data_IF_844074083924
#
_entry.id   IF_844074083924
#
_cell.length_a   1.000
_cell.length_b   1.000
_cell.length_c   1.000
_cell.angle_alpha   90.00
_cell.angle_beta   90.00
_cell.angle_gamma   90.00
#
_symmetry.space_group_name_H-M   'P 1'
#
loop_
_entity.id
_entity.type
_entity.pdbx_description
1 polymer ?
#
# COMPACT_ATOMS: atom_id res chain seq x y z
N UNK A 1 2.15 -5.17 22.00
CA UNK A 1 2.80 -5.75 20.55
C UNK A 1 1.35 -4.43 19.72
N UNK A 2 1.80 -3.28 18.86
CA UNK A 2 0.75 -2.35 18.37
C UNK A 2 0.14 -3.47 17.39
N UNK A 3 -1.34 -3.07 17.93
CA UNK A 3 -2.11 -3.56 16.43
C UNK A 3 -2.75 -2.77 15.34
N UNK A 4 -2.55 -2.43 14.47
CA UNK A 4 -3.06 -1.80 13.48
C UNK A 4 -3.31 -2.07 11.95
N UNK A 5 -4.09 -1.42 11.57
CA UNK A 5 -5.08 -1.63 10.06
C UNK A 5 -4.35 -0.11 9.14
N UNK A 6 -3.84 -1.18 7.75
CA UNK A 6 -3.15 0.05 6.86
C UNK A 6 -5.36 -0.66 5.73
N UNK A 7 -5.80 0.42 5.37
CA UNK A 7 -6.50 0.24 4.18
C UNK A 7 -5.99 0.81 3.38
N UNK A 8 -6.38 0.79 1.94
CA UNK A 8 -6.61 0.91 0.89
C UNK A 8 -7.82 0.82 -0.04
N UNK A 9 -8.25 1.73 -0.89
CA UNK A 9 -9.50 1.44 -1.55
C UNK A 9 -9.11 0.96 -2.98
N UNK A 10 -9.60 -0.03 -3.05
CA UNK A 10 -8.93 -0.12 -4.89
C UNK A 10 -10.57 -0.04 -5.66
N UNK A 11 -10.63 -0.11 -7.18
CA UNK A 11 -11.95 -0.04 -7.79
C UNK A 11 -13.04 -0.49 -7.17
N UNK A 12 -12.98 -1.76 -6.75
CA UNK A 12 -14.54 -2.77 -6.19
C UNK A 12 -14.54 -3.02 -4.78
N UNK A 13 -13.16 -2.78 -4.33
CA UNK A 13 -12.79 -3.80 -2.77
C UNK A 13 -12.16 -2.83 -1.89
N UNK A 14 -12.33 -2.41 -0.64
CA UNK A 14 -10.99 -1.79 0.02
C UNK A 14 -9.99 -3.12 0.57
N UNK A 15 -9.12 -2.91 0.80
CA UNK A 15 -8.04 -4.49 1.07
C UNK A 15 -7.50 -3.36 2.12
N UNK A 16 -7.54 -4.50 3.43
CA UNK A 16 -7.25 -4.79 4.96
C UNK A 16 -6.67 -4.94 5.13
N UNK A 17 -4.92 -4.61 5.17
CA UNK A 17 -3.89 -5.04 5.84
C UNK A 17 -3.63 -5.07 7.44
N UNK A 18 -4.00 -5.58 8.11
CA UNK A 18 -3.97 -5.85 9.81
C UNK A 18 -2.85 -6.43 10.01
N UNK A 19 -2.27 -5.48 10.74
CA UNK A 19 -0.30 -5.91 10.97
C UNK A 19 -0.40 -6.48 12.64
N UNK A 20 0.56 -6.75 13.09
CA UNK A 20 1.33 -7.07 14.56
C UNK A 20 2.24 -6.94 14.27
N UNK A 21 2.85 -5.33 15.19
CA UNK A 21 4.42 -5.15 14.43
C UNK A 21 4.68 -4.92 12.81
N UNK A 22 6.05 -5.32 12.34
CA UNK A 22 5.90 -5.37 11.40
C UNK A 22 5.36 -6.41 10.15
N UNK A 23 4.21 -7.73 11.00
CA UNK A 23 3.81 -8.28 10.44
C UNK A 23 2.72 -8.77 9.88
N UNK A 24 2.32 -8.11 8.48
CA UNK A 24 0.75 -8.36 8.03
C UNK A 24 0.60 -9.78 8.36
N UNK A 25 -0.96 -9.84 9.15
CA UNK A 25 -1.52 -11.16 9.65
C UNK A 25 -2.45 -11.91 8.55
N UNK A 26 -2.95 -11.38 7.99
CA UNK A 26 -4.15 -11.60 6.49
C UNK A 26 -4.35 -10.45 5.64
N UNK A 27 -4.80 -11.05 4.57
CA UNK A 27 -5.35 -9.95 2.83
C UNK A 27 -6.75 -10.15 3.63
N UNK A 28 -7.27 -8.68 4.24
CA UNK A 28 -8.96 -8.68 3.88
C UNK A 28 -9.54 -8.04 3.22
N UNK A 29 -10.54 -8.21 2.38
CA UNK A 29 -11.20 -7.61 1.33
C UNK A 29 -12.65 -7.15 1.94
N UNK A 30 -13.15 -5.84 1.91
CA UNK A 30 -14.05 -5.47 2.50
C UNK A 30 -14.95 -4.70 1.12
N UNK A 31 -16.05 -4.81 0.94
CA UNK A 31 -17.50 -4.43 0.12
C UNK A 31 -17.96 -3.56 1.10
N UNK A 32 -18.37 -2.97 0.63
CA UNK A 32 -19.47 -1.96 0.85
C UNK A 32 -20.66 -1.60 0.16
N UNK A 33 -21.51 -1.72 0.76
CA UNK A 33 -23.36 -1.30 0.43
C UNK A 33 -23.93 0.13 0.54
N UNK A 34 -24.54 0.63 -0.19
CA UNK A 34 -25.14 2.04 0.19
C UNK A 34 -26.03 1.52 0.86
N UNK A 35 -26.62 2.76 2.19
CA UNK A 35 -28.14 2.27 2.68
C UNK A 35 -28.71 3.54 3.22
N UNK A 36 -29.50 4.12 3.39
CA UNK A 36 -30.29 5.30 3.15
C UNK A 36 -29.61 5.56 5.02
N UNK A 37 -28.72 4.82 5.64
CA UNK A 37 -27.91 5.80 7.00
C UNK A 37 -26.87 5.92 6.55
N UNK A 38 -25.93 5.97 5.34
CA UNK A 38 -24.92 5.68 4.70
C UNK A 38 -24.38 4.65 4.24
N UNK A 39 -23.05 4.20 4.00
CA UNK A 39 -22.05 3.02 3.41
C UNK A 39 -22.28 1.64 4.69
N UNK A 40 -22.26 0.80 4.26
CA UNK A 40 -22.20 -0.07 5.24
C UNK A 40 -21.53 -1.68 4.76
N UNK A 41 -20.82 -2.03 5.76
CA UNK A 41 -20.12 -3.34 5.42
C UNK A 41 -21.20 -4.48 4.64
N UNK A 42 -20.95 -4.93 3.83
CA UNK A 42 -21.75 -6.03 2.96
C UNK A 42 -21.16 -6.97 3.04
N UNK A 43 -19.38 -7.18 2.42
CA UNK A 43 -19.19 -8.65 2.34
C UNK A 43 -17.65 -7.82 2.91
N UNK A 44 -16.97 -9.17 3.46
CA UNK A 44 -16.07 -9.46 4.29
C UNK A 44 -15.44 -10.34 4.09
N UNK A 45 -14.26 -10.69 2.95
CA UNK A 45 -13.38 -11.69 2.63
C UNK A 45 -12.06 -11.86 3.50
N UNK A 46 -11.46 -13.09 3.89
CA UNK A 46 -10.01 -12.84 4.51
C UNK A 46 -9.65 -14.03 3.86
N UNK A 47 -8.25 -13.29 3.10
CA UNK A 47 -7.62 -14.85 2.34
C UNK A 47 -5.87 -14.28 3.60
N UNK A 48 -5.56 -15.85 4.16
CA UNK A 48 -4.56 -16.18 4.76
C UNK A 48 -3.92 -16.41 3.78
N UNK A 49 -1.86 -16.70 3.96
CA UNK A 49 -1.00 -17.48 3.41
C UNK A 49 -1.74 -19.09 3.39
N UNK A 50 -1.36 -19.37 2.06
CA UNK A 50 -1.16 -20.61 1.56
C UNK A 50 -2.82 -21.70 2.11
N UNK A 51 -4.12 -20.51 2.01
CA UNK A 51 -5.50 -20.99 2.22
C UNK A 51 -6.28 -20.31 1.34
N UNK A 52 -7.44 -20.81 0.87
CA UNK A 52 -8.41 -19.81 -0.04
C UNK A 52 -9.01 -18.73 1.11
N UNK A 53 -9.64 -17.70 -0.08
CA UNK A 53 -10.74 -17.16 0.30
C UNK A 53 -12.09 -17.65 0.95
N UNK A 54 -12.05 -16.94 2.19
CA UNK A 54 -13.31 -16.99 2.80
C UNK A 54 -13.81 -16.10 3.42
N UNK A 55 -15.41 -16.24 3.19
CA UNK A 55 -16.13 -15.24 3.85
C UNK A 55 -16.02 -15.23 5.46
N UNK A 56 -15.92 -14.38 5.79
CA UNK A 56 -16.25 -13.93 7.29
C UNK A 56 -17.59 -12.95 7.33
N UNK A 57 -18.40 -13.03 8.68
CA UNK A 57 -19.25 -12.00 9.02
C UNK A 57 -18.89 -10.55 8.85
N UNK A 58 -19.63 -9.82 7.81
CA UNK A 58 -19.42 -8.52 7.84
C UNK A 58 -19.08 -7.71 9.15
N UNK A 59 -19.55 -8.06 10.58
CA UNK A 59 -19.31 -7.43 11.57
C UNK A 59 -17.87 -7.76 12.27
N UNK A 60 -17.07 -8.43 11.56
CA UNK A 60 -15.90 -8.85 12.23
C UNK A 60 -14.94 -7.93 11.46
N UNK A 61 -15.26 -7.40 10.46
CA UNK A 61 -14.61 -6.14 10.09
C UNK A 61 -14.50 -5.05 10.79
N UNK A 62 -15.69 -4.97 11.28
CA UNK A 62 -16.12 -3.79 12.23
C UNK A 62 -15.59 -3.72 13.44
N UNK A 63 -15.93 -5.01 14.06
CA UNK A 63 -14.75 -5.10 15.79
C UNK A 63 -13.63 -5.05 15.04
N UNK A 64 -12.34 -5.78 14.24
CA UNK A 64 -11.66 -5.32 13.66
C UNK A 64 -10.67 -4.45 14.01
N UNK A 65 -11.35 -3.36 12.75
CA UNK A 65 -11.20 -1.90 13.15
C UNK A 65 -11.28 -1.28 14.21
N UNK A 66 -12.47 -1.83 15.03
CA UNK A 66 -12.67 -1.20 16.27
C UNK A 66 -11.28 -1.90 17.15
N UNK A 67 -10.62 -2.44 17.25
CA UNK A 67 -9.46 -2.83 17.89
C UNK A 67 -8.71 -2.54 17.83
N UNK A 68 -7.84 -1.95 16.61
CA UNK A 68 -7.03 -1.23 15.94
C UNK A 68 -6.38 -0.24 16.35
N UNK A 69 -5.42 -0.24 17.08
CA UNK A 69 -4.95 1.46 18.09
C UNK A 69 -4.74 2.16 16.62
N UNK A 70 -4.39 1.62 15.74
CA UNK A 70 -4.64 3.10 14.53
C UNK A 70 -5.42 2.57 13.36
N UNK A 71 -5.70 3.19 12.53
CA UNK A 71 -6.54 2.73 11.01
C UNK A 71 -5.56 3.54 10.37
N UNK A 72 -4.81 3.45 9.66
CA UNK A 72 -4.15 3.70 8.21
C UNK A 72 -4.59 3.92 6.65
N UNK A 73 -5.12 4.78 6.43
CA UNK A 73 -5.70 5.37 4.82
C UNK A 73 -4.39 4.98 4.31
N UNK A 74 -3.83 4.51 3.03
CA UNK A 74 -3.12 4.96 1.74
C UNK A 74 -4.11 5.34 0.62
N UNK A 75 -3.87 6.48 -0.33
CA UNK A 75 -4.76 6.94 -1.17
C UNK A 75 -5.06 6.12 -2.27
N UNK A 76 -5.91 5.88 -3.02
CA UNK A 76 -6.69 4.81 -3.64
C UNK A 76 -7.31 5.30 -4.69
N UNK A 77 -8.52 4.61 -4.70
CA UNK A 77 -10.04 4.94 -5.47
C UNK A 77 -10.93 6.09 -4.43
N UNK A 78 -10.67 7.24 -5.33
CA UNK A 78 -11.53 8.18 -4.88
C UNK A 78 -12.83 7.94 -4.09
N UNK A 79 -13.60 7.22 -5.15
CA UNK A 79 -15.39 7.40 -4.77
C UNK A 79 -15.31 6.38 -3.51
N UNK A 80 -14.39 4.76 -3.78
CA UNK A 80 -14.46 4.19 -2.77
C UNK A 80 -13.87 3.98 -1.16
N UNK A 81 -12.93 5.15 -1.43
CA UNK A 81 -12.23 5.58 -0.37
C UNK A 81 -13.20 6.52 0.55
N UNK A 82 -13.82 7.43 -0.30
CA UNK A 82 -15.11 8.46 0.05
C UNK A 82 -15.86 7.35 1.24
N UNK A 83 -16.53 7.06 0.49
CA UNK A 83 -17.61 6.06 1.22
C UNK A 83 -16.58 5.07 2.10
N UNK A 84 -16.21 4.84 2.61
CA UNK A 84 -15.17 4.05 3.74
C UNK A 84 -14.40 5.19 4.58
N UNK A 85 -14.60 6.46 4.42
CA UNK A 85 -13.95 7.49 5.61
C UNK A 85 -15.81 7.33 5.73
N UNK A 86 -16.94 7.95 5.04
CA UNK A 86 -18.01 8.30 5.55
C UNK A 86 -18.89 7.02 6.51
N UNK A 87 -18.16 5.50 5.90
CA UNK A 87 -18.18 4.66 6.99
C UNK A 87 -17.33 4.82 8.68
N UNK A 88 -16.32 4.60 8.36
CA UNK A 88 -15.47 4.98 9.30
C UNK A 88 -15.84 5.95 10.56
N UNK A 89 -16.12 7.73 9.95
CA UNK A 89 -16.44 8.48 10.41
C UNK A 89 -18.25 8.22 11.21
N UNK A 90 -19.26 7.29 10.54
CA UNK A 90 -20.17 7.10 10.90
C UNK A 90 -20.47 6.08 12.14
N UNK A 91 -18.94 5.40 12.62
CA UNK A 91 -18.49 4.15 13.50
C UNK A 91 -17.63 5.00 14.74
N UNK A 92 -17.19 6.50 14.27
CA UNK A 92 -16.30 7.17 15.18
C UNK A 92 -14.85 6.45 14.98
N UNK A 93 -14.98 5.93 13.93
CA UNK A 93 -13.38 5.51 14.16
C UNK A 93 -12.18 6.68 13.59
N UNK A 94 -11.58 6.87 14.33
CA UNK A 94 -10.16 7.40 13.94
C UNK A 94 -9.40 7.04 12.82
N UNK A 95 -9.31 7.49 11.70
CA UNK A 95 -7.74 7.01 10.78
C UNK A 95 -6.96 8.14 10.42
N UNK A 96 -6.04 8.03 9.98
CA UNK A 96 -4.98 9.16 8.91
C UNK A 96 -4.34 8.40 7.91
N UNK A 97 -3.87 9.56 7.11
CA UNK A 97 -3.24 9.00 5.90
C UNK A 97 -1.80 8.77 6.11
N UNK A 98 -1.06 7.94 5.19
CA UNK A 98 0.16 7.76 4.97
C UNK A 98 0.25 7.25 3.77
N UNK A 99 1.66 7.22 3.63
CA UNK A 99 2.43 7.29 2.43
C UNK A 99 3.32 5.81 2.61
N UNK A 100 2.89 4.85 1.69
CA UNK A 100 3.83 3.52 1.52
C UNK A 100 4.35 3.31 0.28
N UNK A 101 5.36 3.01 0.11
CA UNK A 101 6.05 1.84 -0.77
C UNK A 101 5.10 0.98 -1.52
N UNK A 102 4.82 1.10 -2.71
CA UNK A 102 3.81 0.81 -3.99
C UNK A 102 4.08 -0.32 -4.23
N UNK A 103 5.11 -0.58 -4.23
CA UNK A 103 5.72 -2.08 -4.97
C UNK A 103 5.70 -2.96 -3.73
N UNK A 104 5.97 -2.71 -2.54
CA UNK A 104 5.57 -4.07 -1.09
C UNK A 104 4.54 -4.10 -1.26
N UNK A 105 3.74 -2.55 -1.54
CA UNK A 105 1.83 -2.78 -0.72
C UNK A 105 1.29 -3.68 -2.07
N UNK A 106 1.62 -3.40 -3.64
CA UNK A 106 1.66 -4.63 -4.53
C UNK A 106 1.62 -6.11 -4.15
N UNK A 107 2.89 -6.59 -3.50
CA UNK A 107 3.13 -7.80 -2.72
C UNK A 107 2.51 -8.22 -1.43
N UNK A 108 1.61 -7.24 -0.99
CA UNK A 108 1.05 -7.38 0.12
C UNK A 108 1.72 -7.15 1.47
N UNK A 109 2.88 -6.69 1.59
CA UNK A 109 3.69 -6.23 2.46
C UNK A 109 3.45 -4.83 2.49
N UNK A 110 3.23 -4.16 3.97
CA UNK A 110 3.30 -2.94 4.29
C UNK A 110 4.88 -2.24 4.70
N UNK A 111 5.19 -1.01 3.80
CA UNK A 111 6.33 -0.60 4.20
C UNK A 111 6.51 0.85 3.96
N UNK A 112 6.14 1.26 5.19
CA UNK A 112 6.00 3.13 4.98
C UNK A 112 7.08 4.02 4.38
N UNK A 113 6.78 5.16 3.85
CA UNK A 113 7.64 5.31 3.23
C UNK A 113 6.95 7.27 3.87
N UNK A 114 8.45 8.11 3.47
CA UNK A 114 8.65 9.86 4.06
C UNK A 114 8.00 10.26 2.96
N UNK A 115 8.02 11.78 3.06
CA UNK A 115 7.78 12.36 1.96
C UNK A 115 8.81 12.60 0.89
N UNK A 116 9.78 12.34 1.32
CA UNK A 116 11.15 12.43 0.35
C UNK A 116 11.59 11.25 -0.11
N UNK A 117 11.13 10.19 0.22
CA UNK A 117 10.88 8.99 -0.58
C UNK A 117 11.11 8.70 -2.03
N UNK A 118 11.76 7.60 -2.88
CA UNK A 118 11.75 7.86 -4.30
C UNK A 118 10.65 7.91 -5.05
N UNK A 119 10.69 8.43 -6.14
CA UNK A 119 9.51 8.36 -6.95
C UNK A 119 9.67 7.20 -8.43
N UNK A 120 9.09 6.58 -8.52
CA UNK A 120 8.75 5.90 -9.78
C UNK A 120 7.51 5.72 -10.35
N UNK A 121 6.98 6.19 -11.52
CA UNK A 121 6.16 6.00 -12.65
C UNK A 121 5.15 7.04 -11.67
N UNK A 122 5.47 7.94 -10.92
CA UNK A 122 4.73 9.03 -10.19
C UNK A 122 4.06 8.56 -9.00
N UNK A 123 4.66 7.28 -8.30
CA UNK A 123 4.36 6.90 -6.84
C UNK A 123 5.68 6.61 -6.15
N UNK A 124 5.47 6.87 -5.01
CA UNK A 124 6.64 6.18 -3.85
C UNK A 124 6.51 5.45 -3.56
N UNK A 125 8.35 4.63 -3.58
CA UNK A 125 8.64 3.30 -3.35
C UNK A 125 9.98 3.83 -2.31
N UNK A 126 10.20 2.71 -1.76
CA UNK A 126 11.50 2.38 -0.43
C UNK A 126 12.51 2.26 -1.32
N UNK A 127 13.62 2.71 -1.04
CA UNK A 127 14.73 2.59 -1.20
C UNK A 127 15.48 1.13 -1.97
N UNK A 128 15.13 0.32 -1.04
CA UNK A 128 15.19 -1.38 -1.30
C UNK A 128 14.37 -1.61 -2.50
N UNK A 129 13.08 -1.18 -3.09
CA UNK A 129 12.45 -1.50 -4.54
C UNK A 129 13.23 -0.74 -5.45
N UNK A 130 13.57 0.69 -5.28
CA UNK A 130 13.97 1.63 -6.12
C UNK A 130 15.62 0.83 -6.51
N UNK A 131 16.21 0.14 -5.90
CA UNK A 131 17.53 -0.37 -6.12
C UNK A 131 17.33 -1.66 -6.74
N UNK A 132 16.42 -2.36 -6.24
CA UNK A 132 15.84 -3.51 -7.08
C UNK A 132 15.23 -3.19 -8.38
N UNK A 133 14.77 -2.51 -8.64
CA UNK A 133 13.96 -1.63 -10.05
C UNK A 133 15.49 -1.14 -10.95
N UNK A 134 16.40 -0.47 -10.31
CA UNK A 134 17.78 0.10 -11.13
C UNK A 134 17.96 -0.85 -11.41
N UNK A 135 18.75 -2.13 -10.68
CA UNK A 135 19.43 -3.20 -10.52
C UNK A 135 19.14 -3.49 -12.12
N UNK A 136 17.44 -4.68 -11.80
CA UNK A 136 17.16 -4.78 -12.51
C UNK A 136 17.36 -4.45 -14.14
N UNK A 137 16.61 -2.87 -14.53
CA UNK A 137 16.95 -1.92 -15.92
C UNK A 137 18.56 -2.11 -16.17
N UNK A 138 19.46 -1.80 -15.31
CA UNK A 138 21.27 -1.69 -15.67
C UNK A 138 21.33 -2.94 -16.13
N UNK A 139 20.79 -3.82 -15.65
CA UNK A 139 21.08 -5.68 -16.04
C UNK A 139 20.42 -5.71 -17.63
N UNK A 140 19.32 -5.46 -17.84
CA UNK A 140 18.69 -5.13 -19.22
C UNK A 140 19.51 -4.51 -20.08
N UNK A 141 20.23 -3.58 -20.00
CA UNK A 141 20.98 -2.53 -20.69
C UNK A 141 22.83 -3.42 -20.92
N UNK A 142 22.98 -4.49 -19.33
CA UNK A 142 24.35 -4.69 -19.78
C UNK A 142 24.83 -4.44 -18.83
N UNK A 143 24.49 -3.28 -18.35
CA UNK A 143 25.48 -2.23 -17.43
C UNK A 143 26.76 -2.91 -16.74
N UNK A 144 27.92 -1.87 -16.90
CA UNK A 144 28.88 -2.82 -15.91
C UNK A 144 28.64 -2.50 -14.43
N UNK A 145 29.49 -3.18 -13.57
CA UNK A 145 29.51 -2.85 -12.32
C UNK A 145 29.82 -1.35 -11.67
N UNK A 146 30.72 -0.54 -12.26
CA UNK A 146 31.16 0.78 -12.63
C UNK A 146 29.77 1.29 -12.40
N UNK A 147 29.63 1.59 -13.49
CA UNK A 147 28.00 2.55 -13.88
C UNK A 147 27.02 1.86 -13.19
N UNK A 148 26.67 1.02 -12.89
CA UNK A 148 25.51 0.36 -11.49
C UNK A 148 25.83 1.32 -10.50
N UNK A 149 26.81 1.40 -9.92
CA UNK A 149 27.29 1.91 -8.26
C UNK A 149 27.22 3.34 -8.56
N UNK A 150 27.68 4.10 -10.33
CA UNK A 150 27.14 5.52 -10.09
C UNK A 150 25.63 5.89 -10.72
N UNK A 151 24.81 5.11 -10.88
CA UNK A 151 23.54 5.19 -11.18
C UNK A 151 23.17 5.19 -9.54
N UNK A 152 23.07 4.34 -8.87
CA UNK A 152 23.11 4.15 -7.29
C UNK A 152 23.27 5.24 -6.39
N UNK A 153 24.13 6.27 -6.92
CA UNK A 153 24.49 7.04 -6.08
C UNK A 153 23.69 8.21 -7.20
N UNK A 154 23.62 8.88 -7.74
CA UNK A 154 22.69 9.65 -8.62
C UNK A 154 21.34 8.91 -8.01
N UNK A 155 20.45 8.22 -8.05
CA UNK A 155 19.51 8.08 -7.54
C UNK A 155 19.21 8.55 -6.06
N UNK A 156 19.81 8.08 -4.91
CA UNK A 156 20.29 8.32 -4.00
C UNK A 156 20.10 10.45 -3.57
N UNK A 157 20.87 11.06 -4.45
CA UNK A 157 20.88 12.05 -4.99
C UNK A 157 19.53 12.90 -5.49
N UNK A 158 18.72 12.47 -6.58
CA UNK A 158 17.93 12.72 -7.24
C UNK A 158 16.17 12.34 -6.93
N UNK A 159 16.65 11.06 -5.86
CA UNK A 159 15.22 10.66 -5.33
C UNK A 159 14.35 10.52 -6.40
N UNK A 160 14.42 10.20 -7.66
CA UNK A 160 13.69 9.77 -8.67
C UNK A 160 14.22 8.74 -9.58
N UNK A 161 13.55 7.67 -9.83
CA UNK A 161 13.96 6.93 -10.82
C UNK A 161 13.96 6.89 -12.03
N UNK A 162 12.77 7.31 -12.04
CA UNK A 162 12.47 7.28 -14.06
C UNK A 162 13.14 8.58 -14.38
N UNK A 163 13.46 9.45 -13.44
CA UNK A 163 14.97 10.59 -14.38
C UNK A 163 16.33 9.79 -14.30
N UNK A 164 16.64 9.04 -13.21
CA UNK A 164 17.83 8.11 -13.61
C UNK A 164 17.71 7.24 -14.40
N UNK A 165 16.96 6.60 -14.84
CA UNK A 165 16.64 5.26 -15.75
C UNK A 165 16.54 6.38 -17.00
N UNK A 166 16.06 7.54 -17.24
CA UNK A 166 16.18 8.24 -18.47
C UNK A 166 17.49 8.66 -19.14
N UNK A 167 18.49 8.77 -17.76
CA UNK A 167 19.89 9.49 -18.40
C UNK A 167 20.68 8.14 -19.69
N UNK A 168 19.54 6.51 -19.06
CA UNK A 168 20.43 5.83 -19.82
C UNK A 168 19.98 5.62 -21.44
N UNK A 169 18.72 6.32 -21.61
CA UNK A 169 17.84 6.72 -23.25
C UNK A 169 17.90 7.90 -24.13
N UNK A 170 19.64 8.28 -23.31
CA UNK A 170 19.69 9.49 -24.19
C UNK A 170 21.17 9.54 -25.27
N UNK A 171 21.49 8.00 -25.95
CA UNK A 171 22.39 7.30 -26.57
C UNK A 171 21.86 6.77 -27.70
#
# INVERSE_FOLDING_TARGET
MTFQVLAQADRSRILLLPQSGSKTLFEGYLRLKEMPQGPRVFKFLVKKDGQSERFLPPEDALRMLRRAQAIYLVRGDMQLEQRFIELLEAYQLQYRFVQVCNHCLGERRVTYVEADAITYKGRRICENCAAAELLREADFRKLSRPAKAHLARILKERRNLDDVVGLLSLQ
#
